data_IF_922199983982
#
_entry.id   IF_922199983982
#
_cell.length_a   1.000
_cell.length_b   1.000
_cell.length_c   1.000
_cell.angle_alpha   90.00
_cell.angle_beta   90.00
_cell.angle_gamma   90.00
#
_symmetry.space_group_name_H-M   'P 1'
#
loop_
_entity.id
_entity.type
_entity.pdbx_description
1 polymer ?
#
# COMPACT_ATOMS: atom_id res chain seq x y z
N UNK A 1 8.90 21.30 54.57
CA UNK A 1 9.86 19.52 53.44
C UNK A 1 10.49 20.16 52.91
N UNK A 2 12.48 20.09 53.29
CA UNK A 2 13.48 20.35 52.36
C UNK A 2 13.52 19.82 51.17
N UNK A 3 14.34 20.24 50.21
CA UNK A 3 14.58 20.33 49.11
C UNK A 3 15.30 18.55 48.75
N UNK A 4 15.65 18.46 49.93
CA UNK A 4 16.50 16.60 50.10
C UNK A 4 15.19 15.71 50.25
N UNK A 5 14.25 16.00 50.25
CA UNK A 5 13.38 15.32 50.48
C UNK A 5 12.64 15.27 49.08
N UNK A 6 12.62 15.78 47.69
CA UNK A 6 12.50 15.36 46.92
C UNK A 6 13.38 14.61 46.13
N UNK A 7 14.35 14.84 46.36
CA UNK A 7 15.54 13.96 45.55
C UNK A 7 15.38 12.81 46.27
N UNK A 8 15.23 11.98 47.16
CA UNK A 8 15.25 10.96 47.76
C UNK A 8 13.78 10.07 47.10
N UNK A 9 12.61 10.88 47.20
CA UNK A 9 11.69 10.21 46.14
C UNK A 9 11.14 10.69 44.69
N UNK A 10 12.31 11.30 43.59
CA UNK A 10 12.99 11.13 42.38
C UNK A 10 13.86 10.04 42.54
N UNK A 11 14.60 9.26 42.57
CA UNK A 11 15.48 8.20 42.50
C UNK A 11 14.81 6.94 42.22
N UNK A 12 13.74 6.34 43.04
CA UNK A 12 13.22 5.43 42.84
C UNK A 12 12.43 5.40 41.58
N UNK A 13 11.48 6.78 41.21
CA UNK A 13 10.97 7.03 40.36
C UNK A 13 11.73 6.91 39.38
N UNK A 14 13.21 7.32 39.22
CA UNK A 14 13.49 7.36 38.04
C UNK A 14 14.55 6.02 37.51
N UNK A 15 14.90 5.13 38.17
CA UNK A 15 14.92 3.92 38.02
C UNK A 15 13.46 2.55 38.06
N UNK A 16 12.74 3.11 38.02
CA UNK A 16 11.24 2.84 37.64
C UNK A 16 11.09 3.16 36.29
N UNK A 17 11.21 4.42 35.86
CA UNK A 17 11.14 4.87 34.30
C UNK A 17 12.79 4.01 33.15
N UNK A 18 13.65 4.07 34.01
CA UNK A 18 14.56 3.94 33.07
C UNK A 18 14.50 2.23 32.98
N UNK A 19 14.65 1.44 34.01
CA UNK A 19 14.33 -0.38 34.31
C UNK A 19 13.58 -0.85 33.63
N UNK A 20 12.04 -0.18 33.75
CA UNK A 20 11.08 -0.63 32.79
C UNK A 20 10.96 -0.11 31.57
N UNK A 21 11.60 1.36 31.04
CA UNK A 21 11.78 1.28 29.45
C UNK A 21 12.98 0.22 28.89
N UNK A 22 13.92 0.13 29.78
CA UNK A 22 14.86 -0.87 29.25
C UNK A 22 14.65 -2.54 29.06
N UNK A 23 13.64 -2.82 29.93
CA UNK A 23 12.92 -3.87 30.32
C UNK A 23 11.70 -4.20 28.90
N UNK A 24 10.85 -3.23 28.52
CA UNK A 24 10.17 -2.98 27.87
C UNK A 24 11.10 -3.27 26.33
N UNK A 25 12.03 -2.46 25.68
CA UNK A 25 12.71 -2.51 24.47
C UNK A 25 13.61 -3.40 24.62
N UNK A 26 13.96 -4.83 25.48
CA UNK A 26 14.46 -5.99 25.46
C UNK A 26 13.62 -7.06 25.29
N UNK A 27 12.23 -6.41 25.36
CA UNK A 27 11.48 -7.57 25.28
C UNK A 27 10.35 -7.44 24.22
N UNK A 28 11.04 -6.44 23.19
CA UNK A 28 10.07 -5.77 21.89
C UNK A 28 10.91 -7.31 21.11
N UNK A 29 9.51 -7.91 20.65
CA UNK A 29 10.46 -9.06 19.37
C UNK A 29 11.25 -7.76 18.25
N UNK A 30 12.39 -8.75 18.46
CA UNK A 30 13.33 -8.32 17.31
C UNK A 30 12.47 -8.59 15.98
N UNK A 31 12.44 -7.46 15.68
CA UNK A 31 12.19 -7.97 13.80
C UNK A 31 13.09 -8.81 13.33
N UNK A 32 12.25 -10.02 12.61
CA UNK A 32 13.02 -11.15 12.06
C UNK A 32 13.41 -10.36 11.15
N UNK A 33 15.11 -10.81 10.91
CA UNK A 33 15.36 -9.65 9.76
C UNK A 33 15.08 -10.78 8.96
N UNK A 34 14.54 -9.72 7.85
CA UNK A 34 14.25 -10.18 6.46
C UNK A 34 15.08 -11.15 5.84
N UNK A 35 14.69 -12.34 5.87
CA UNK A 35 16.31 -13.28 5.14
C UNK A 35 16.44 -12.52 3.55
N UNK A 36 17.68 -12.25 3.28
CA UNK A 36 17.85 -11.92 1.79
C UNK A 36 17.11 -12.38 0.83
N UNK A 37 16.33 -11.94 0.01
CA UNK A 37 15.51 -12.27 -0.96
C UNK A 37 16.42 -13.25 -1.57
N UNK A 38 15.77 -14.26 -1.92
CA UNK A 38 16.68 -15.25 -2.92
C UNK A 38 17.29 -14.39 -4.10
N UNK A 39 18.56 -14.93 -4.40
CA UNK A 39 18.93 -14.23 -6.12
C UNK A 39 17.92 -14.70 -7.29
N UNK A 40 17.44 -13.70 -7.73
CA UNK A 40 16.70 -14.16 -8.96
C UNK A 40 17.53 -14.22 -10.29
N UNK A 41 17.51 -15.49 -10.47
CA UNK A 41 17.91 -16.33 -11.66
C UNK A 41 17.82 -15.64 -13.19
N UNK A 42 19.25 -15.91 -13.62
CA UNK A 42 19.09 -15.13 -15.13
C UNK A 42 18.17 -15.35 -15.93
N UNK A 43 17.52 -16.75 -16.22
CA UNK A 43 16.38 -17.22 -16.93
C UNK A 43 15.19 -16.66 -16.09
N UNK A 44 14.71 -16.53 -14.89
CA UNK A 44 13.40 -15.63 -14.55
C UNK A 44 13.25 -14.72 -14.88
N UNK A 45 14.93 -13.78 -14.72
CA UNK A 45 14.54 -12.18 -15.03
C UNK A 45 14.60 -11.99 -17.12
N UNK A 46 15.21 -13.22 -17.68
CA UNK A 46 14.52 -13.19 -19.17
C UNK A 46 13.28 -13.26 -19.45
N UNK A 47 12.82 -14.52 -18.50
CA UNK A 47 10.98 -15.24 -18.36
C UNK A 47 10.52 -13.92 -18.51
N UNK A 48 10.83 -13.04 -17.53
CA UNK A 48 10.07 -12.00 -16.82
C UNK A 48 9.79 -11.07 -17.58
N UNK A 49 10.99 -10.38 -18.17
CA UNK A 49 10.97 -9.31 -19.35
C UNK A 49 10.72 -9.88 -20.55
N UNK A 50 10.37 -11.08 -20.79
CA UNK A 50 9.69 -11.59 -22.24
C UNK A 50 7.73 -11.75 -21.88
N UNK A 51 7.68 -11.18 -20.45
CA UNK A 51 6.34 -11.50 -19.92
C UNK A 51 5.57 -10.25 -19.86
N UNK A 52 6.48 -9.19 -20.24
CA UNK A 52 5.89 -7.76 -19.37
C UNK A 52 6.28 -7.19 -20.97
N UNK A 53 5.34 -7.95 -21.73
CA UNK A 53 5.08 -7.29 -22.99
C UNK A 53 4.77 -5.75 -23.38
N UNK A 54 5.33 -5.53 -24.18
CA UNK A 54 5.23 -3.55 -24.67
C UNK A 54 3.17 -3.47 -24.94
N UNK A 55 2.83 -2.33 -24.32
CA UNK A 55 1.53 -2.29 -24.63
C UNK A 55 0.57 -2.55 -25.92
N UNK A 56 -0.68 -3.11 -26.06
CA UNK A 56 -0.79 -3.51 -27.27
C UNK A 56 -1.29 -2.39 -28.32
N UNK A 57 -1.59 -1.05 -27.51
CA UNK A 57 -1.98 -0.55 -28.08
C UNK A 57 -1.11 0.53 -27.90
N UNK A 58 -0.95 1.78 -29.15
CA UNK A 58 -0.08 3.36 -29.18
C UNK A 58 -0.15 4.09 -27.40
N UNK A 59 -1.17 4.11 -27.39
CA UNK A 59 -2.17 4.93 -26.32
C UNK A 59 -2.64 3.64 -25.21
N UNK A 60 -2.00 2.72 -24.53
CA UNK A 60 -2.51 2.03 -23.31
C UNK A 60 -3.60 2.29 -23.09
N UNK A 61 -4.67 1.27 -23.02
CA UNK A 61 -5.43 1.49 -21.81
C UNK A 61 -5.00 0.84 -20.52
N UNK A 62 -5.18 1.50 -19.27
CA UNK A 62 -5.04 1.16 -17.74
C UNK A 62 -6.20 1.07 -16.90
N UNK A 63 -6.25 -0.27 -16.17
CA UNK A 63 -7.52 0.00 -15.55
C UNK A 63 -6.55 -0.17 -14.39
N UNK A 64 -7.29 0.87 -12.98
CA UNK A 64 -7.10 0.76 -11.82
C UNK A 64 -8.64 0.35 -10.92
N UNK A 65 -7.99 -0.69 -10.22
CA UNK A 65 -9.39 -1.57 -9.53
C UNK A 65 -9.22 -1.03 -8.15
N UNK A 66 -10.33 -1.45 -7.56
CA UNK A 66 -10.86 -0.97 -5.79
C UNK A 66 -12.08 -2.38 -5.74
N UNK A 67 -11.97 -2.72 -4.73
CA UNK A 67 -12.89 -3.58 -4.29
C UNK A 67 -14.17 -2.54 -3.40
N UNK A 68 -15.34 -2.82 -3.42
CA UNK A 68 -16.29 -1.72 -3.09
C UNK A 68 -16.70 -1.81 -1.48
N UNK A 69 -16.26 -3.28 -1.04
CA UNK A 69 -16.03 -3.26 0.52
C UNK A 69 -14.69 -2.70 1.16
N UNK A 70 -13.89 -1.91 0.91
CA UNK A 70 -12.69 -1.81 1.30
C UNK A 70 -11.35 -1.67 0.24
N UNK A 71 -11.09 -0.27 -0.19
CA UNK A 71 -9.59 -0.18 -1.07
C UNK A 71 -9.13 1.19 0.13
N UNK A 72 -7.80 0.87 -0.29
CA UNK A 72 -7.01 1.68 0.67
C UNK A 72 -6.55 2.57 -0.35
N UNK A 73 -6.78 3.98 0.40
CA UNK A 73 -7.06 5.46 -0.38
C UNK A 73 -5.79 5.45 -0.97
N UNK A 74 -4.94 5.14 -0.61
CA UNK A 74 -3.52 5.68 -1.57
C UNK A 74 -3.16 4.61 -2.85
N UNK A 75 -3.33 3.40 -2.40
CA UNK A 75 -3.11 2.29 -3.07
C UNK A 75 -3.87 2.58 -4.68
N UNK A 76 -5.04 3.02 -4.59
CA UNK A 76 -6.41 3.20 -5.71
C UNK A 76 -6.07 4.82 -6.07
N UNK A 77 -5.72 6.14 -5.29
CA UNK A 77 -5.83 6.97 -6.01
C UNK A 77 -4.73 7.49 -6.16
N UNK A 78 -3.49 7.23 -5.80
CA UNK A 78 -2.28 7.72 -6.27
C UNK A 78 -1.76 7.43 -7.77
N UNK A 79 -1.89 5.88 -7.72
CA UNK A 79 -1.75 5.31 -9.12
C UNK A 79 -2.45 6.16 -10.26
N UNK A 80 -3.98 5.82 -9.87
CA UNK A 80 -4.94 6.37 -10.93
C UNK A 80 -4.61 7.86 -11.31
N UNK A 81 -4.34 9.22 -10.11
CA UNK A 81 -3.65 10.27 -10.53
C UNK A 81 -2.54 11.15 -11.05
N UNK A 82 -1.45 9.73 -10.41
CA UNK A 82 -0.23 10.19 -11.46
C UNK A 82 -0.32 9.49 -12.97
N UNK A 83 -0.95 8.55 -13.31
CA UNK A 83 -1.40 8.30 -14.74
C UNK A 83 -2.11 8.82 -15.16
N UNK A 84 -3.16 9.52 -14.46
CA UNK A 84 -4.17 10.28 -14.97
C UNK A 84 -3.23 11.90 -15.86
N UNK A 85 -2.29 12.42 -14.88
CA UNK A 85 -1.78 13.56 -14.62
C UNK A 85 -0.80 13.43 -16.04
N UNK A 86 -0.18 12.19 -16.01
CA UNK A 86 1.18 12.22 -16.77
C UNK A 86 0.96 11.95 -18.23
N UNK A 87 -0.44 11.42 -18.69
CA UNK A 87 -1.32 11.25 -19.97
C UNK A 87 -0.56 10.26 -20.65
N UNK A 88 -0.30 9.88 -20.68
CA UNK A 88 0.72 8.10 -21.25
C UNK A 88 -0.19 7.10 -21.22
N UNK A 89 -1.47 7.18 -20.97
CA UNK A 89 -2.51 6.38 -21.54
C UNK A 89 -3.75 6.75 -20.91
N UNK A 90 -5.17 5.55 -21.80
CA UNK A 90 -6.74 5.78 -21.43
C UNK A 90 -6.54 5.31 -19.63
N UNK A 91 -6.61 5.81 -18.80
CA UNK A 91 -6.39 5.50 -17.45
C UNK A 91 -8.56 5.34 -16.79
N UNK A 92 -8.51 4.06 -16.48
CA UNK A 92 -9.97 3.96 -16.30
C UNK A 92 -10.20 3.10 -14.44
N UNK A 93 -11.00 4.19 -14.09
CA UNK A 93 -11.22 3.50 -12.19
C UNK A 93 -12.00 2.48 -12.42
N UNK A 94 -11.97 1.49 -11.66
CA UNK A 94 -12.70 0.11 -11.94
C UNK A 94 -13.00 -0.04 -10.49
N UNK A 95 -14.22 -0.44 -10.52
CA UNK A 95 -15.04 -1.48 -9.63
C UNK A 95 -15.50 -2.54 -9.43
N UNK A 96 -15.17 -3.42 -8.22
CA UNK A 96 -15.81 -5.07 -8.29
C UNK A 96 -17.08 -5.19 -8.72
N UNK A 97 -17.61 -4.21 -8.74
CA UNK A 97 -19.47 -4.20 -8.17
C UNK A 97 -19.72 -2.76 -8.45
N UNK A 98 -21.14 -3.13 -8.83
CA UNK A 98 -21.98 -1.84 -8.84
C UNK A 98 -21.94 -0.67 -7.63
N UNK A 99 -22.20 0.34 -7.48
CA UNK A 99 -21.67 1.50 -6.53
C UNK A 99 -20.74 1.97 -6.33
N UNK A 100 -20.11 2.51 -5.27
CA UNK A 100 -19.24 3.46 -4.91
C UNK A 100 -18.28 2.35 -4.57
N UNK A 101 -16.83 2.61 -4.71
CA UNK A 101 -15.82 2.26 -3.48
C UNK A 101 -15.80 2.85 -2.39
N UNK A 102 -16.18 1.78 -1.30
CA UNK A 102 -15.57 2.09 0.02
C UNK A 102 -14.14 2.39 0.10
N UNK A 103 -13.01 3.74 0.14
CA UNK A 103 -11.80 3.87 0.91
C UNK A 103 -11.33 4.12 2.15
N UNK A 104 -10.25 3.19 2.51
CA UNK A 104 -10.03 3.62 4.24
C UNK A 104 -9.47 4.68 4.30
N UNK A 105 -9.48 5.78 5.06
CA UNK A 105 -10.45 5.48 6.16
C UNK A 105 -12.14 5.96 6.15
N UNK A 106 -12.05 6.70 5.56
CA UNK A 106 -13.22 7.50 5.30
C UNK A 106 -14.14 8.09 4.29
N UNK A 107 -13.11 7.69 2.56
CA UNK A 107 -14.24 8.47 1.27
C UNK A 107 -14.61 7.24 0.95
N UNK A 108 -15.42 7.78 -0.31
CA UNK A 108 -16.17 6.84 -1.12
C UNK A 108 -16.65 7.21 -2.37
N UNK A 109 -15.39 6.04 -3.19
CA UNK A 109 -15.01 6.70 -5.22
C UNK A 109 -16.48 6.58 -5.45
N UNK A 110 -16.73 7.03 -6.72
CA UNK A 110 -17.70 6.70 -7.63
C UNK A 110 -16.83 6.29 -8.47
N UNK A 111 -16.62 5.01 -9.27
CA UNK A 111 -15.48 4.13 -10.52
C UNK A 111 -16.29 4.89 -11.64
N UNK A 112 -15.34 4.87 -13.02
CA UNK A 112 -16.02 5.14 -14.28
C UNK A 112 -16.72 3.74 -14.55
N UNK A 113 -16.29 2.54 -13.86
CA UNK A 113 -17.18 1.53 -14.65
C UNK A 113 -16.82 0.43 -13.33
N UNK A 114 -17.64 -0.88 -13.38
CA UNK A 114 -17.24 -2.08 -12.79
C UNK A 114 -16.43 -2.91 -14.00
N UNK A 115 -15.80 -4.07 -13.31
CA UNK A 115 -15.06 -4.74 -14.38
C UNK A 115 -15.69 -5.42 -15.17
N UNK A 116 -16.85 -6.12 -14.97
CA UNK A 116 -17.86 -6.98 -16.17
C UNK A 116 -18.19 -5.89 -17.45
N UNK A 117 -18.13 -4.51 -17.00
CA UNK A 117 -19.05 -3.41 -17.90
C UNK A 117 -17.55 -2.96 -18.57
N UNK A 118 -16.17 -2.60 -18.23
CA UNK A 118 -15.10 -2.69 -19.10
C UNK A 118 -14.82 -3.92 -19.89
N UNK A 119 -14.70 -4.92 -19.11
CA UNK A 119 -14.51 -6.98 -20.10
C UNK A 119 -15.75 -6.68 -20.92
N UNK A 120 -17.10 -6.08 -21.45
CA UNK A 120 -18.01 -6.16 -22.14
C UNK A 120 -17.35 -5.04 -23.29
N UNK A 121 -16.60 -4.17 -22.62
CA UNK A 121 -16.77 -2.63 -23.61
C UNK A 121 -15.18 -3.17 -24.15
N UNK A 122 -14.09 -4.16 -23.30
CA UNK A 122 -12.92 -3.99 -23.65
C UNK A 122 -12.54 -5.66 -23.74
N UNK A 123 -13.02 -6.49 -24.99
CA UNK A 123 -12.80 -7.62 -24.53
C UNK A 123 -11.29 -8.12 -24.48
N UNK A 124 -10.59 -7.37 -25.49
CA UNK A 124 -9.26 -7.54 -25.35
C UNK A 124 -8.23 -7.41 -24.11
N UNK A 125 -8.75 -6.83 -22.77
CA UNK A 125 -8.92 -6.32 -21.83
C UNK A 125 -7.76 -5.33 -21.96
N UNK A 126 -7.33 -5.00 -21.14
CA UNK A 126 -6.28 -3.49 -20.48
C UNK A 126 -4.93 -4.05 -21.38
N UNK A 127 -4.07 -3.32 -21.27
CA UNK A 127 -2.40 -3.11 -21.64
C UNK A 127 -1.71 -3.28 -20.15
#
# INVERSE_FOLDING_TARGET
MGKRSYILAMLPLAMVVTGGGAAIVLTLPTSAAFASPPEISAQETADTLAALKPPKRRRPLIAVIGANAGSETTDYLIPYGVLKRADVGDVIALATQNGPITMMPALKIIPDATIAAFDAQHPDGAD
#
